data_IF_047586113916
#
_entry.id   IF_047586113916
#
_cell.length_a   1.000
_cell.length_b   1.000
_cell.length_c   1.000
_cell.angle_alpha   90.00
_cell.angle_beta   90.00
_cell.angle_gamma   90.00
#
_symmetry.space_group_name_H-M   'P 1'
#
loop_
_entity.id
_entity.type
_entity.pdbx_description
1 polymer ?
#
# COMPACT_ATOMS: atom_id res chain seq x y z
N UNK A 1 33.05 -2.61 -54.50
CA UNK A 1 33.92 -2.57 -53.46
C UNK A 1 34.56 -3.83 -53.27
N UNK A 2 36.12 -3.27 -53.10
CA UNK A 2 36.97 -4.65 -53.18
C UNK A 2 36.49 -5.03 -51.95
N UNK A 3 36.74 -6.58 -52.37
CA UNK A 3 36.88 -7.19 -51.23
C UNK A 3 38.16 -7.03 -50.29
N UNK A 4 38.43 -6.76 -48.90
CA UNK A 4 39.65 -6.93 -48.36
C UNK A 4 39.75 -8.71 -48.52
N UNK A 5 41.00 -9.12 -48.81
CA UNK A 5 41.27 -10.10 -48.93
C UNK A 5 42.88 -10.31 -48.08
N UNK A 6 43.27 -11.21 -48.14
CA UNK A 6 44.32 -11.30 -47.20
C UNK A 6 44.11 -10.51 -45.13
N UNK A 7 42.59 -10.68 -44.88
CA UNK A 7 42.58 -10.20 -43.35
C UNK A 7 42.81 -11.01 -41.92
N UNK A 8 43.06 -10.72 -41.24
CA UNK A 8 42.72 -11.56 -39.70
C UNK A 8 41.89 -10.09 -38.86
N UNK A 9 41.04 -10.97 -37.73
CA UNK A 9 40.32 -10.21 -37.07
C UNK A 9 41.17 -10.66 -35.51
N UNK A 10 41.09 -9.39 -35.10
CA UNK A 10 40.91 -9.73 -33.60
C UNK A 10 39.88 -9.36 -32.30
N UNK A 11 39.40 -9.77 -31.67
CA UNK A 11 38.05 -9.59 -30.75
C UNK A 11 37.84 -9.35 -29.27
N UNK A 12 38.12 -8.89 -28.63
CA UNK A 12 37.72 -8.40 -27.37
C UNK A 12 38.66 -7.95 -26.54
N UNK A 13 39.42 -8.25 -25.67
CA UNK A 13 39.95 -8.23 -24.58
C UNK A 13 41.68 -7.28 -25.20
N UNK A 14 41.50 -6.70 -26.12
CA UNK A 14 43.30 -6.19 -26.70
C UNK A 14 42.99 -4.82 -27.08
N UNK A 15 44.05 -4.02 -26.74
CA UNK A 15 43.73 -1.95 -27.20
C UNK A 15 43.04 -1.92 -28.19
N UNK A 16 43.33 -2.28 -29.53
CA UNK A 16 43.09 -2.11 -30.92
C UNK A 16 42.26 -3.56 -31.33
N UNK A 17 40.58 -3.43 -31.45
CA UNK A 17 40.20 -4.54 -31.30
C UNK A 17 39.71 -4.66 -33.33
N UNK A 18 39.82 -4.66 -34.42
CA UNK A 18 39.82 -4.98 -35.33
C UNK A 18 40.27 -5.80 -36.57
N UNK A 19 40.40 -5.11 -38.12
CA UNK A 19 40.58 -6.58 -39.08
C UNK A 19 41.98 -5.76 -38.66
N UNK A 20 42.99 -6.98 -39.38
CA UNK A 20 44.77 -6.55 -39.67
C UNK A 20 45.04 -7.32 -41.12
N UNK A 21 45.99 -6.27 -41.65
CA UNK A 21 46.45 -7.08 -43.14
C UNK A 21 47.30 -8.27 -42.64
N UNK A 22 46.72 -9.33 -43.20
CA UNK A 22 48.36 -10.75 -42.99
C UNK A 22 49.35 -10.49 -44.50
N UNK A 23 50.19 -10.03 -43.21
CA UNK A 23 51.43 -10.06 -44.57
C UNK A 23 52.21 -10.29 -43.70
N UNK A 24 53.54 -9.63 -44.30
CA UNK A 24 55.17 -9.74 -43.66
C UNK A 24 54.81 -9.33 -41.94
N UNK A 25 54.18 -8.19 -41.33
CA UNK A 25 54.24 -7.33 -40.70
C UNK A 25 53.19 -8.74 -39.33
N UNK A 26 51.91 -9.12 -40.20
CA UNK A 26 50.95 -9.83 -38.99
C UNK A 26 50.94 -10.84 -39.79
N UNK A 27 51.71 -12.13 -39.17
CA UNK A 27 51.53 -13.23 -39.76
C UNK A 27 51.30 -14.46 -38.69
N UNK A 28 51.76 -14.03 -37.71
CA UNK A 28 51.52 -15.15 -36.14
C UNK A 28 50.66 -14.49 -35.15
N UNK A 29 50.16 -15.15 -34.45
CA UNK A 29 49.24 -14.80 -33.24
C UNK A 29 49.99 -13.61 -32.33
N UNK A 30 51.28 -13.96 -31.80
CA UNK A 30 52.35 -12.73 -31.57
C UNK A 30 52.15 -11.47 -32.54
N UNK A 31 52.62 -11.06 -33.34
CA UNK A 31 52.56 -10.57 -34.24
C UNK A 31 51.23 -9.81 -34.46
N UNK A 32 49.97 -10.25 -34.44
CA UNK A 32 48.59 -10.24 -34.38
C UNK A 32 48.58 -9.45 -33.20
N UNK A 33 48.90 -9.41 -32.01
CA UNK A 33 48.64 -9.28 -30.69
C UNK A 33 49.97 -7.99 -30.60
N UNK A 34 50.74 -7.92 -30.70
CA UNK A 34 51.61 -6.85 -30.77
C UNK A 34 51.07 -5.75 -31.55
N UNK A 35 50.98 -5.70 -32.93
CA UNK A 35 50.17 -4.68 -33.68
C UNK A 35 48.68 -4.19 -32.99
N UNK A 36 48.07 -5.34 -32.56
CA UNK A 36 46.69 -4.45 -31.22
C UNK A 36 47.27 -3.87 -30.19
N UNK A 37 48.11 -3.67 -30.19
CA UNK A 37 48.97 -2.80 -28.89
C UNK A 37 48.72 -3.76 -27.60
N UNK A 38 48.88 -4.87 -27.72
CA UNK A 38 48.59 -5.86 -26.35
C UNK A 38 47.00 -5.98 -26.17
N UNK A 39 47.16 -6.93 -25.17
CA UNK A 39 45.95 -7.15 -24.36
C UNK A 39 45.68 -6.21 -23.26
N UNK A 40 44.25 -5.73 -22.87
CA UNK A 40 44.15 -5.18 -21.89
C UNK A 40 44.05 -5.92 -20.30
N UNK A 41 44.24 -5.20 -19.07
CA UNK A 41 44.59 -5.62 -17.97
C UNK A 41 43.78 -6.54 -17.73
N UNK A 42 42.38 -6.75 -17.75
CA UNK A 42 41.55 -7.25 -17.51
C UNK A 42 41.51 -9.16 -18.86
N UNK A 43 42.12 -8.78 -19.56
CA UNK A 43 42.35 -10.29 -20.78
C UNK A 43 42.69 -11.82 -19.92
N UNK A 44 41.73 -12.39 -20.44
CA UNK A 44 41.87 -14.09 -20.07
C UNK A 44 43.20 -14.38 -21.01
N UNK A 45 44.15 -14.08 -20.58
CA UNK A 45 45.72 -14.68 -21.43
C UNK A 45 45.99 -16.29 -22.01
N UNK A 46 45.74 -16.88 -21.26
CA UNK A 46 46.01 -18.11 -20.53
C UNK A 46 45.35 -18.77 -21.55
N UNK A 47 43.99 -18.64 -22.10
CA UNK A 47 43.38 -19.27 -23.36
C UNK A 47 42.34 -18.37 -23.86
N UNK A 48 43.14 -18.04 -25.26
CA UNK A 48 41.73 -17.62 -26.17
C UNK A 48 41.19 -18.15 -27.16
N UNK A 49 40.49 -18.06 -27.64
CA UNK A 49 39.88 -19.02 -28.99
C UNK A 49 39.99 -18.39 -30.26
N UNK A 50 40.90 -19.40 -31.41
CA UNK A 50 40.65 -18.72 -32.29
C UNK A 50 40.20 -19.61 -33.52
N UNK A 51 39.07 -18.72 -34.14
CA UNK A 51 38.21 -19.28 -34.98
C UNK A 51 39.28 -19.28 -36.89
N UNK A 52 39.07 -20.67 -37.23
CA UNK A 52 40.12 -20.67 -38.45
C UNK A 52 39.00 -21.74 -39.60
N UNK A 53 38.82 -20.87 -40.97
CA UNK A 53 38.75 -21.32 -41.65
C UNK A 53 39.38 -22.71 -42.25
N UNK A 54 38.48 -23.93 -42.83
CA UNK A 54 39.09 -24.94 -43.05
C UNK A 54 39.30 -24.88 -44.97
N UNK A 55 40.17 -25.76 -45.58
CA UNK A 55 39.38 -26.13 -46.87
C UNK A 55 38.30 -26.29 -47.36
N UNK A 56 37.43 -26.90 -46.52
CA UNK A 56 36.53 -27.60 -46.85
C UNK A 56 35.16 -26.39 -46.64
N UNK A 57 35.73 -25.26 -46.17
CA UNK A 57 35.15 -24.16 -45.52
C UNK A 57 34.33 -23.84 -44.36
N UNK A 58 34.60 -25.43 -43.88
CA UNK A 58 34.40 -25.44 -42.06
C UNK A 58 34.82 -24.34 -41.44
N UNK A 59 34.51 -24.37 -40.03
CA UNK A 59 35.64 -23.29 -39.33
C UNK A 59 36.12 -24.45 -38.13
N UNK A 60 37.37 -24.49 -37.93
CA UNK A 60 38.06 -24.95 -36.34
C UNK A 60 38.36 -23.89 -35.37
N UNK A 61 38.47 -24.78 -34.10
CA UNK A 61 38.41 -23.76 -32.90
C UNK A 61 39.66 -24.17 -32.73
N UNK A 62 40.59 -23.25 -32.40
CA UNK A 62 42.35 -23.29 -32.28
C UNK A 62 42.87 -22.58 -30.78
N UNK A 63 42.18 -23.35 -29.44
CA UNK A 63 42.93 -22.78 -28.31
C UNK A 63 44.40 -22.18 -28.43
N UNK A 64 44.48 -20.64 -28.11
CA UNK A 64 45.50 -20.12 -28.15
C UNK A 64 45.89 -19.61 -26.42
N UNK A 65 47.03 -20.09 -26.17
CA UNK A 65 47.52 -19.76 -25.07
C UNK A 65 48.26 -17.87 -25.36
N UNK A 66 48.13 -17.15 -25.12
CA UNK A 66 48.68 -15.86 -25.13
C UNK A 66 49.68 -15.18 -24.36
N UNK A 67 49.39 -15.75 -23.04
CA UNK A 67 50.61 -15.61 -22.17
C UNK A 67 51.76 -16.08 -22.37
N UNK A 68 51.83 -17.99 -22.69
CA UNK A 68 52.74 -18.87 -23.26
C UNK A 68 53.50 -18.44 -24.43
N UNK A 69 52.60 -17.58 -25.18
CA UNK A 69 53.28 -16.59 -27.00
C UNK A 69 54.11 -16.15 -26.15
N UNK A 70 53.79 -15.39 -25.87
CA UNK A 70 54.26 -13.83 -25.77
C UNK A 70 55.71 -13.90 -24.35
N UNK A 71 55.21 -15.27 -23.81
CA UNK A 71 56.72 -15.40 -22.75
C UNK A 71 58.08 -16.25 -23.55
N UNK A 72 57.29 -16.92 -24.54
CA UNK A 72 58.04 -17.60 -25.58
C UNK A 72 58.24 -19.00 -24.86
N UNK A 73 57.16 -19.26 -23.97
CA UNK A 73 57.05 -21.01 -23.01
C UNK A 73 56.28 -21.77 -24.25
N UNK A 74 55.50 -21.28 -24.92
CA UNK A 74 54.83 -22.08 -26.28
C UNK A 74 54.81 -21.60 -27.63
N UNK A 75 55.18 -22.37 -28.25
CA UNK A 75 55.44 -21.91 -30.28
C UNK A 75 54.55 -21.06 -30.54
N UNK A 76 54.84 -20.23 -30.92
CA UNK A 76 53.71 -19.47 -32.10
C UNK A 76 53.29 -19.90 -33.11
N UNK A 77 51.92 -19.55 -33.30
CA UNK A 77 51.04 -19.75 -34.09
C UNK A 77 50.61 -19.13 -35.37
N UNK A 78 51.10 -19.25 -36.38
CA UNK A 78 51.29 -18.73 -37.43
C UNK A 78 49.78 -18.62 -38.26
N UNK A 79 49.25 -17.71 -38.49
CA UNK A 79 47.86 -16.87 -38.78
C UNK A 79 47.81 -17.44 -40.39
N UNK A 80 46.53 -17.85 -40.68
CA UNK A 80 45.79 -17.68 -42.03
C UNK A 80 44.57 -16.72 -42.26
N UNK A 81 44.89 -16.97 -43.41
CA UNK A 81 42.95 -15.68 -44.05
C UNK A 81 41.66 -16.22 -43.27
N UNK A 82 41.60 -14.95 -43.07
CA UNK A 82 40.06 -14.85 -42.42
C UNK A 82 40.06 -15.63 -40.35
N UNK A 83 41.51 -15.73 -40.55
CA UNK A 83 41.30 -16.10 -38.70
C UNK A 83 40.93 -15.13 -37.95
N UNK A 84 40.16 -15.71 -36.91
CA UNK A 84 39.32 -14.34 -36.09
C UNK A 84 39.80 -14.94 -34.95
N UNK A 85 40.83 -14.26 -33.91
CA UNK A 85 40.99 -14.58 -32.17
C UNK A 85 40.09 -13.22 -31.34
N UNK A 86 39.34 -14.38 -30.78
CA UNK A 86 38.88 -13.90 -29.78
C UNK A 86 39.33 -13.97 -28.60
N UNK A 87 39.56 -12.46 -27.71
CA UNK A 87 40.56 -12.63 -26.31
C UNK A 87 39.33 -12.35 -25.46
N UNK A 88 38.84 -12.97 -24.70
CA UNK A 88 37.93 -13.08 -23.33
C UNK A 88 38.07 -12.29 -22.21
N UNK A 89 37.94 -11.35 -21.78
CA UNK A 89 37.48 -10.33 -20.56
C UNK A 89 37.73 -11.62 -18.99
N UNK A 90 38.10 -10.94 -17.95
CA UNK A 90 37.81 -11.88 -16.40
C UNK A 90 36.72 -10.89 -16.09
N UNK A 91 36.37 -9.57 -16.62
CA UNK A 91 34.92 -8.64 -16.00
C UNK A 91 34.21 -9.32 -16.87
N UNK A 92 33.60 -9.53 -17.87
CA UNK A 92 32.55 -10.13 -18.66
C UNK A 92 31.93 -11.47 -18.00
N UNK A 93 32.85 -11.87 -16.91
CA UNK A 93 32.35 -13.26 -16.01
C UNK A 93 32.06 -12.08 -14.69
N UNK A 94 32.53 -11.25 -14.39
CA UNK A 94 32.45 -10.54 -13.17
C UNK A 94 31.67 -9.33 -13.23
N UNK A 95 31.02 -8.90 -14.37
CA UNK A 95 29.30 -7.78 -14.39
C UNK A 95 28.55 -7.95 -13.87
N UNK A 96 28.38 -8.89 -12.91
CA UNK A 96 26.55 -9.23 -12.42
C UNK A 96 26.69 -9.70 -11.23
N UNK A 97 28.46 -9.44 -10.75
CA UNK A 97 28.13 -9.68 -9.09
C UNK A 97 27.27 -8.00 -8.16
N UNK A 98 26.37 -8.84 -7.53
CA UNK A 98 25.65 -7.59 -6.69
C UNK A 98 25.48 -8.22 -5.12
N UNK A 99 25.37 -7.00 -4.50
CA UNK A 99 24.55 -7.45 -3.38
C UNK A 99 23.15 -6.54 -3.41
N UNK A 100 22.66 -6.58 -2.45
CA UNK A 100 20.92 -6.80 -2.40
C UNK A 100 20.53 -5.95 -0.67
N UNK A 101 20.52 -4.30 -0.35
CA UNK A 101 19.86 -4.38 0.96
C UNK A 101 18.63 -3.64 0.82
N UNK A 102 18.14 -3.84 1.74
CA UNK A 102 16.25 -4.11 1.90
C UNK A 102 16.16 -3.74 3.50
N UNK A 103 14.94 -3.28 3.57
CA UNK A 103 14.58 -3.18 4.99
C UNK A 103 14.55 -1.37 5.21
N UNK A 104 15.19 -1.29 6.57
CA UNK A 104 15.27 0.29 7.24
C UNK A 104 16.57 0.98 7.12
N UNK A 105 16.74 0.98 6.04
CA UNK A 105 18.10 1.92 4.97
C UNK A 105 17.95 3.36 4.57
N UNK A 106 18.74 3.87 4.55
CA UNK A 106 18.34 5.65 4.13
C UNK A 106 17.80 4.97 1.94
N UNK A 107 18.84 4.21 1.94
CA UNK A 107 18.74 3.78 0.23
C UNK A 107 19.01 2.58 0.29
N UNK A 108 17.58 1.81 0.01
CA UNK A 108 17.40 0.16 0.10
C UNK A 108 17.87 0.16 -1.96
N UNK A 109 18.30 -1.22 -1.99
CA UNK A 109 18.54 -1.42 -3.50
C UNK A 109 19.65 -2.59 -3.78
N UNK A 110 20.22 -2.67 -4.75
CA UNK A 110 21.01 -3.60 -5.71
C UNK A 110 22.51 -2.63 -5.52
N UNK A 111 23.42 -2.73 -5.32
CA UNK A 111 24.89 -1.94 -5.16
C UNK A 111 25.61 -3.52 -6.02
N UNK A 112 27.13 -2.83 -6.58
CA UNK A 112 28.08 -3.73 -6.97
C UNK A 112 28.77 -3.94 -5.80
N UNK A 113 29.04 -5.31 -6.13
CA UNK A 113 29.87 -6.12 -4.96
C UNK A 113 30.98 -5.69 -5.00
N UNK A 114 32.14 -5.48 -4.11
CA UNK A 114 33.39 -5.39 -3.58
C UNK A 114 34.14 -6.35 -2.93
N UNK A 115 35.37 -6.76 -3.51
CA UNK A 115 35.69 -7.52 -2.69
C UNK A 115 36.29 -7.38 -1.50
N UNK A 116 35.57 -8.20 -0.24
CA UNK A 116 36.53 -8.08 1.75
C UNK A 116 35.45 -6.14 1.94
N UNK A 117 34.26 -6.82 1.25
CA UNK A 117 33.10 -5.40 1.96
C UNK A 117 32.37 -6.47 2.86
N UNK A 118 32.29 -5.44 4.26
CA UNK A 118 31.78 -5.93 5.55
C UNK A 118 29.94 -4.96 5.42
N UNK A 119 29.48 -5.89 6.52
CA UNK A 119 27.70 -5.25 6.76
C UNK A 119 28.27 -4.00 6.81
N UNK A 120 29.00 -3.76 7.56
CA UNK A 120 29.11 -2.52 8.34
C UNK A 120 29.61 -1.06 7.37
N UNK A 121 29.97 -1.51 6.20
CA UNK A 121 30.62 -0.97 5.01
C UNK A 121 29.42 -0.95 3.98
N UNK A 122 28.51 -2.00 3.95
CA UNK A 122 27.18 -1.72 2.70
C UNK A 122 26.07 -1.09 3.53
N UNK A 123 26.41 -0.94 4.54
CA UNK A 123 24.82 -0.07 5.66
C UNK A 123 25.20 0.86 5.42
N UNK A 124 26.50 1.42 5.52
CA UNK A 124 27.29 2.89 5.43
C UNK A 124 27.07 3.51 3.74
N UNK A 125 27.72 2.07 2.95
CA UNK A 125 27.06 2.69 1.50
C UNK A 125 25.68 3.08 1.06
N UNK A 126 24.82 2.10 1.67
CA UNK A 126 23.40 2.67 1.72
C UNK A 126 22.66 4.11 2.22
N UNK A 127 23.79 4.64 2.99
CA UNK A 127 23.39 5.71 3.44
C UNK A 127 23.46 6.03 4.98
N UNK A 128 23.33 4.38 5.24
CA UNK A 128 23.08 4.19 7.09
C UNK A 128 21.86 4.06 7.28
N UNK A 129 21.42 3.60 8.64
CA UNK A 129 20.17 3.21 8.98
C UNK A 129 19.00 4.62 9.46
N UNK A 130 17.90 3.98 9.38
CA UNK A 130 16.63 5.03 9.53
C UNK A 130 16.78 4.72 10.60
N UNK A 131 15.64 5.53 11.34
CA UNK A 131 15.49 5.62 12.92
C UNK A 131 14.66 4.85 13.12
N UNK A 132 13.92 3.99 12.48
CA UNK A 132 12.92 2.73 12.25
C UNK A 132 13.29 1.64 12.28
N UNK A 133 15.12 1.79 12.01
CA UNK A 133 15.82 0.38 12.39
C UNK A 133 15.98 -0.29 13.65
N UNK A 134 15.98 -1.42 13.55
CA UNK A 134 16.67 -2.55 14.71
C UNK A 134 17.87 -3.03 14.94
N UNK A 135 18.80 -2.27 15.64
CA UNK A 135 20.01 -3.01 15.93
C UNK A 135 20.70 -4.20 16.21
N UNK A 136 19.24 -4.30 16.42
CA UNK A 136 19.30 -6.27 17.53
C UNK A 136 19.20 -7.68 16.10
N UNK A 137 18.99 -7.13 15.28
CA UNK A 137 18.35 -7.88 14.01
C UNK A 137 18.34 -7.11 12.70
N UNK A 138 19.87 -8.04 12.02
CA UNK A 138 20.18 -7.32 10.90
C UNK A 138 20.20 -8.88 9.94
N UNK A 139 19.57 -9.26 9.18
CA UNK A 139 19.94 -10.55 8.37
C UNK A 139 20.54 -10.47 7.64
N UNK A 140 21.30 -11.65 6.95
CA UNK A 140 22.08 -11.31 6.14
C UNK A 140 21.58 -12.81 5.26
N UNK A 141 21.32 -13.10 4.27
CA UNK A 141 20.84 -14.20 3.43
C UNK A 141 21.64 -14.40 2.31
N UNK A 142 22.20 -16.00 2.31
CA UNK A 142 23.44 -16.08 1.52
C UNK A 142 22.65 -17.28 0.71
N UNK A 143 22.89 -17.16 -0.88
CA UNK A 143 22.51 -18.15 -1.30
C UNK A 143 23.52 -19.48 -1.81
N UNK A 144 22.56 -20.65 -1.71
CA UNK A 144 23.98 -22.07 -1.47
C UNK A 144 23.95 -22.67 -2.83
N UNK A 145 24.95 -22.06 -3.47
CA UNK A 145 25.24 -22.76 -5.11
C UNK A 145 26.60 -23.70 -5.27
N UNK A 146 26.47 -24.76 -5.52
CA UNK A 146 27.49 -25.65 -5.53
C UNK A 146 26.98 -25.86 -7.48
N UNK A 147 28.22 -25.79 -7.84
CA UNK A 147 28.90 -25.82 -9.38
C UNK A 147 28.96 -27.39 -9.89
N UNK A 148 29.45 -28.06 -8.53
CA UNK A 148 29.44 -29.45 -8.84
C UNK A 148 28.31 -30.67 -8.51
N UNK A 149 27.54 -29.99 -7.61
CA UNK A 149 25.80 -30.51 -7.26
C UNK A 149 24.90 -31.53 -8.31
N UNK A 150 25.56 -32.78 -8.54
CA UNK A 150 24.72 -33.57 -9.65
C UNK A 150 22.98 -34.02 -9.19
N UNK A 151 22.70 -32.98 -7.89
CA UNK A 151 21.06 -33.18 -7.25
C UNK A 151 20.54 -31.92 -6.65
N UNK A 152 19.63 -31.90 -6.70
CA UNK A 152 19.18 -30.17 -5.90
C UNK A 152 19.48 -30.47 -4.48
N UNK A 153 20.22 -29.40 -3.98
CA UNK A 153 19.97 -29.22 -2.43
C UNK A 153 18.31 -29.11 -1.93
N UNK A 154 18.03 -29.45 -0.62
CA UNK A 154 16.75 -29.44 0.08
C UNK A 154 16.83 -27.93 1.10
N UNK A 155 18.03 -27.32 0.86
CA UNK A 155 18.66 -25.72 1.45
C UNK A 155 19.52 -25.14 0.04
N UNK A 156 18.51 -23.84 0.35
CA UNK A 156 18.64 -22.68 -0.48
C UNK A 156 19.00 -21.60 -0.41
N UNK A 157 18.85 -21.33 0.73
CA UNK A 157 19.76 -20.17 1.47
C UNK A 157 20.13 -20.29 2.91
N UNK A 158 21.58 -19.87 3.43
CA UNK A 158 22.12 -19.87 4.52
C UNK A 158 21.93 -18.06 4.84
N UNK A 159 21.25 -18.11 6.07
CA UNK A 159 20.94 -16.77 6.50
C UNK A 159 21.70 -16.56 8.51
N UNK A 160 22.27 -15.90 8.14
CA UNK A 160 22.92 -15.19 9.96
C UNK A 160 22.29 -13.65 10.11
N UNK A 161 21.91 -13.99 11.47
CA UNK A 161 21.43 -12.55 12.31
C UNK A 161 22.36 -11.80 13.01
N UNK A 162 22.98 -10.85 12.68
CA UNK A 162 24.10 -10.53 13.43
C UNK A 162 23.40 -9.31 14.11
N UNK A 163 23.93 -8.59 15.46
CA UNK A 163 23.61 -7.11 16.27
C UNK A 163 24.60 -6.16 15.79
N UNK A 164 24.07 -4.97 15.87
CA UNK A 164 24.90 -3.89 15.53
C UNK A 164 25.10 -3.04 16.98
N UNK A 165 26.10 -2.25 16.83
CA UNK A 165 26.71 -1.53 17.98
C UNK A 165 25.86 0.17 17.57
N UNK A 166 25.66 1.16 18.32
CA UNK A 166 25.16 2.88 18.00
C UNK A 166 25.77 3.01 16.91
N UNK A 167 27.21 2.48 16.84
CA UNK A 167 28.49 2.98 15.65
C UNK A 167 28.09 2.01 14.36
N UNK A 168 26.85 1.47 14.01
CA UNK A 168 26.74 0.45 13.44
C UNK A 168 27.72 -1.04 13.00
N UNK A 169 28.67 -0.97 13.72
CA UNK A 169 30.09 -2.27 14.03
C UNK A 169 28.87 -3.62 14.12
N UNK A 170 29.52 -4.53 13.36
CA UNK A 170 28.80 -5.84 14.10
C UNK A 170 29.21 -6.59 15.99
N UNK A 171 28.17 -6.27 16.53
CA UNK A 171 28.27 -6.74 17.81
C UNK A 171 28.63 -7.89 17.99
N UNK A 172 30.24 -8.33 18.65
CA UNK A 172 30.90 -9.90 18.64
C UNK A 172 32.53 -9.54 17.53
N UNK A 173 33.29 -10.42 17.89
CA UNK A 173 34.26 -10.87 17.52
C UNK A 173 34.68 -11.18 15.57
N UNK A 174 32.89 -11.21 14.97
CA UNK A 174 33.56 -12.05 13.82
C UNK A 174 32.77 -10.95 12.60
N UNK A 175 34.17 -9.73 11.69
CA UNK A 175 33.48 -9.36 10.78
C UNK A 175 32.98 -10.27 10.13
N UNK A 176 31.78 -9.90 9.33
CA UNK A 176 30.89 -10.70 8.40
C UNK A 176 31.14 -10.09 7.18
N UNK A 177 31.80 -10.72 6.21
CA UNK A 177 32.66 -9.98 4.95
C UNK A 177 31.23 -10.76 4.49
N UNK A 178 31.01 -10.10 3.17
CA UNK A 178 29.66 -10.39 2.40
C UNK A 178 30.11 -11.03 1.44
N UNK A 179 29.22 -11.43 0.62
CA UNK A 179 29.68 -12.53 -0.73
C UNK A 179 28.74 -11.69 -1.80
N UNK A 180 29.16 -12.25 -3.10
CA UNK A 180 28.18 -11.75 -4.16
C UNK A 180 26.95 -12.78 -4.12
N UNK A 181 25.88 -11.95 -4.07
CA UNK A 181 24.62 -12.17 -3.96
C UNK A 181 24.23 -12.40 -3.20
N UNK A 182 24.67 -11.53 -1.92
CA UNK A 182 24.22 -11.94 -0.63
C UNK A 182 22.97 -10.85 -0.09
N UNK A 183 22.18 -10.81 0.12
CA UNK A 183 20.61 -9.84 0.45
C UNK A 183 20.80 -9.92 1.82
N UNK A 184 21.19 -7.94 2.38
CA UNK A 184 20.77 -7.64 3.68
C UNK A 184 19.49 -6.93 3.68
N UNK A 185 19.12 -7.80 5.28
CA UNK A 185 17.44 -6.95 5.59
C UNK A 185 17.77 -6.72 6.75
N UNK A 186 17.84 -5.13 6.85
CA UNK A 186 17.74 -4.24 8.25
C UNK A 186 16.31 -4.56 8.87
N UNK A 187 15.70 -5.14 10.04
CA UNK A 187 14.52 -5.03 10.32
C UNK A 187 14.26 -3.92 10.91
N UNK A 188 12.67 -3.76 11.10
CA UNK A 188 12.07 -2.65 11.70
C UNK A 188 12.49 -3.08 13.09
N UNK A 189 12.70 -1.99 13.83
CA UNK A 189 12.33 -2.02 15.09
C UNK A 189 11.23 -2.38 16.12
N UNK A 190 11.42 -3.00 16.96
CA UNK A 190 9.77 -3.74 17.57
C UNK A 190 9.57 -2.31 18.37
N UNK A 191 10.72 -1.88 19.23
CA UNK A 191 9.89 -0.75 19.98
C UNK A 191 10.02 0.65 19.10
N UNK A 192 10.09 1.00 17.66
CA UNK A 192 9.40 2.22 17.15
C UNK A 192 8.15 2.11 17.06
N UNK A 193 7.39 3.03 17.54
CA UNK A 193 5.97 3.28 17.22
C UNK A 193 6.09 4.47 17.03
N UNK A 194 5.53 5.29 15.11
CA UNK A 194 5.47 6.56 15.06
C UNK A 194 4.37 7.31 15.92
N UNK A 195 4.96 8.79 15.65
CA UNK A 195 3.45 9.18 16.56
C UNK A 195 2.11 9.01 16.50
N UNK A 196 1.49 8.75 16.93
CA UNK A 196 0.28 8.93 16.67
C UNK A 196 -0.79 9.69 17.68
N UNK A 197 -1.61 10.85 17.03
CA UNK A 197 -2.75 11.79 17.37
C UNK A 197 -3.73 11.71 17.07
N UNK A 198 -4.72 12.23 18.08
CA UNK A 198 -5.73 12.20 17.88
C UNK A 198 -6.13 13.57 18.50
N UNK A 199 -7.51 14.35 18.02
CA UNK A 199 -8.19 15.75 18.15
C UNK A 199 -9.37 15.76 19.00
N UNK A 200 -9.56 16.19 19.72
CA UNK A 200 -10.63 17.15 20.24
C UNK A 200 -11.47 18.40 20.15
N UNK A 201 -12.72 18.34 19.80
CA UNK A 201 -13.16 19.62 19.47
C UNK A 201 -14.31 19.58 19.66
N UNK A 202 -14.88 20.34 19.55
CA UNK A 202 -16.38 21.16 20.30
C UNK A 202 -15.99 22.08 21.75
N UNK A 203 -17.42 21.52 22.59
CA UNK A 203 -17.71 22.16 23.90
C UNK A 203 -16.41 21.41 24.39
N UNK A 204 -15.47 21.46 24.97
CA UNK A 204 -14.50 20.88 25.99
C UNK A 204 -13.61 22.44 26.42
N UNK A 205 -12.62 21.82 27.57
CA UNK A 205 -11.94 23.24 27.90
C UNK A 205 -10.77 23.45 26.81
N UNK A 206 -9.79 22.39 26.48
CA UNK A 206 -8.81 22.45 25.69
C UNK A 206 -8.93 21.49 24.56
N UNK A 207 -9.98 22.27 23.63
CA UNK A 207 -9.67 21.67 22.03
C UNK A 207 -8.38 21.93 21.57
N UNK A 208 -7.99 20.61 20.63
CA UNK A 208 -6.68 20.33 19.52
C UNK A 208 -6.53 19.28 19.29
N UNK A 209 -4.98 18.83 19.24
CA UNK A 209 -4.39 17.58 19.05
C UNK A 209 -3.99 17.11 20.34
N UNK A 210 -4.01 15.92 20.48
CA UNK A 210 -3.05 15.15 21.11
C UNK A 210 -2.80 13.79 20.94
N UNK A 211 -1.30 13.82 21.04
CA UNK A 211 -0.57 12.41 21.19
C UNK A 211 -0.91 11.65 21.88
N UNK A 212 -1.05 10.37 21.41
CA UNK A 212 -1.63 8.87 22.07
C UNK A 212 0.27 8.41 22.76
N UNK A 213 0.07 8.40 23.93
CA UNK A 213 1.23 8.31 24.88
C UNK A 213 1.00 6.56 24.85
N UNK A 214 0.17 5.35 24.99
CA UNK A 214 -0.05 4.24 25.09
C UNK A 214 -0.73 4.15 24.13
N UNK A 215 -0.23 2.64 23.89
CA UNK A 215 -1.06 1.83 22.39
C UNK A 215 -2.44 1.46 22.83
N UNK A 216 -3.03 1.58 24.22
CA UNK A 216 -4.20 1.42 24.59
C UNK A 216 -4.93 2.75 25.46
N UNK A 217 -4.61 3.79 24.99
CA UNK A 217 -5.10 4.99 25.44
C UNK A 217 -6.30 4.80 25.03
N UNK A 218 -7.24 5.49 26.18
CA UNK A 218 -8.87 5.40 26.16
C UNK A 218 -9.70 6.92 26.00
N UNK A 219 -11.08 6.55 25.35
CA UNK A 219 -11.82 7.54 25.27
C UNK A 219 -11.42 8.83 26.66
N UNK A 220 -12.01 7.97 27.54
CA UNK A 220 -11.92 8.28 29.04
C UNK A 220 -10.51 9.51 29.27
N UNK A 221 -9.55 8.51 29.10
CA UNK A 221 -7.99 9.29 29.06
C UNK A 221 -7.88 10.49 28.30
N UNK A 222 -8.55 11.01 27.04
CA UNK A 222 -8.65 11.69 26.01
C UNK A 222 -9.24 12.77 26.44
N UNK A 223 -10.63 12.76 26.98
CA UNK A 223 -11.73 13.75 27.51
C UNK A 223 -11.29 13.69 28.74
N UNK A 224 -10.33 13.48 29.61
CA UNK A 224 -9.93 14.01 30.96
C UNK A 224 -8.62 15.02 30.32
N UNK A 225 -7.87 14.76 29.55
CA UNK A 225 -6.71 15.45 29.42
C UNK A 225 -7.32 16.87 28.63
N UNK A 226 -8.01 16.67 27.91
CA UNK A 226 -8.68 17.73 27.42
C UNK A 226 -9.37 19.15 28.53
N UNK A 227 -9.28 18.41 29.55
CA UNK A 227 -9.84 19.29 30.94
C UNK A 227 -11.03 19.21 31.06
N UNK A 228 -11.50 18.18 30.32
CA UNK A 228 -13.05 17.24 30.49
C UNK A 228 -14.37 18.61 30.15
N UNK A 229 -15.65 19.15 29.97
CA UNK A 229 -16.56 19.38 29.07
C UNK A 229 -16.60 21.02 29.91
N UNK A 230 -16.94 21.71 28.80
CA UNK A 230 -17.37 23.26 29.12
C UNK A 230 -18.60 23.21 29.92
N UNK A 231 -19.46 24.19 30.37
CA UNK A 231 -20.67 24.63 30.63
C UNK A 231 -22.24 24.54 29.61
N UNK A 232 -21.49 24.57 28.28
CA UNK A 232 -22.21 24.86 27.14
C UNK A 232 -22.32 22.80 26.37
N UNK A 233 -21.55 21.88 27.19
CA UNK A 233 -21.62 20.82 25.92
C UNK A 233 -22.35 19.45 26.78
N UNK A 234 -22.72 19.06 25.41
CA UNK A 234 -23.62 17.99 25.54
C UNK A 234 -23.09 16.42 25.36
N UNK A 235 -22.96 15.69 26.38
CA UNK A 235 -21.82 14.32 26.56
C UNK A 235 -22.83 13.50 26.09
N UNK A 236 -23.91 13.66 26.27
CA UNK A 236 -24.84 12.36 25.71
C UNK A 236 -24.70 12.64 23.95
N UNK A 237 -24.20 13.63 23.14
CA UNK A 237 -23.88 13.97 22.02
C UNK A 237 -22.89 13.59 21.21
N UNK A 238 -22.22 13.73 22.44
CA UNK A 238 -20.45 12.86 21.65
C UNK A 238 -20.51 12.05 20.75
N UNK A 239 -19.90 12.35 19.79
CA UNK A 239 -19.39 11.22 18.54
C UNK A 239 -17.62 11.45 18.39
N UNK A 240 -17.58 10.17 18.22
CA UNK A 240 -16.13 9.66 17.66
C UNK A 240 -16.09 9.96 16.29
N UNK A 241 -15.41 9.98 15.23
CA UNK A 241 -15.22 10.30 14.14
C UNK A 241 -13.59 9.46 13.98
N UNK A 242 -13.76 8.43 13.20
CA UNK A 242 -12.43 7.01 13.18
C UNK A 242 -12.15 7.56 11.69
N UNK A 243 -10.94 7.51 11.17
CA UNK A 243 -10.21 7.33 10.14
C UNK A 243 -10.62 5.40 9.31
N UNK A 244 -11.20 5.15 8.43
CA UNK A 244 -11.09 4.13 7.98
C UNK A 244 -9.83 3.45 7.48
N UNK A 245 -9.24 2.22 7.82
CA UNK A 245 -8.46 1.45 7.09
C UNK A 245 -8.52 1.35 6.04
N UNK A 246 -8.06 0.45 4.93
CA UNK A 246 -8.15 -0.16 3.70
C UNK A 246 -9.04 -1.63 3.87
N UNK A 247 -8.84 -1.96 4.86
CA UNK A 247 -9.61 -2.96 5.00
C UNK A 247 -11.09 -2.74 5.54
N UNK A 248 -11.38 -1.51 6.36
CA UNK A 248 -12.54 -1.24 6.33
C UNK A 248 -13.40 -0.17 5.45
N UNK A 249 -12.78 0.30 4.49
CA UNK A 249 -12.85 1.23 2.77
C UNK A 249 -13.16 -0.36 2.47
N UNK A 250 -12.56 -1.07 1.66
CA UNK A 250 -13.27 -2.18 1.08
C UNK A 250 -14.37 -3.04 1.83
N UNK A 251 -14.73 -3.17 2.93
CA UNK A 251 -15.92 -3.45 3.26
C UNK A 251 -17.02 -2.92 3.11
N UNK A 252 -16.54 -1.50 3.48
CA UNK A 252 -17.58 0.34 2.73
C UNK A 252 -18.15 -0.28 1.26
N UNK A 253 -16.94 -0.47 0.73
CA UNK A 253 -17.23 -0.32 -0.78
C UNK A 253 -18.14 -1.41 -1.34
N UNK A 254 -17.88 -2.66 -0.66
CA UNK A 254 -18.37 -3.56 -1.64
C UNK A 254 -19.91 -4.07 -0.55
N UNK A 255 -20.23 -3.47 0.31
CA UNK A 255 -21.77 -2.82 0.42
C UNK A 255 -22.31 -1.81 -0.06
N UNK A 256 -21.69 -0.78 -0.26
CA UNK A 256 -22.13 -0.16 -1.50
C UNK A 256 -22.66 -0.46 -2.82
N UNK A 257 -21.70 -1.47 -3.13
CA UNK A 257 -22.03 -2.14 -4.30
C UNK A 257 -23.01 -3.30 -4.54
N UNK A 258 -23.02 -4.06 -3.27
CA UNK A 258 -24.65 -4.66 -3.14
C UNK A 258 -25.65 -3.90 -3.11
N UNK A 259 -25.74 -2.52 -2.08
CA UNK A 259 -27.26 -1.78 -2.69
C UNK A 259 -27.39 -1.24 -4.07
N UNK A 260 -26.18 -0.75 -4.31
CA UNK A 260 -26.30 -0.49 -5.69
C UNK A 260 -27.06 -1.50 -6.81
N UNK A 261 -26.52 -2.62 -6.57
CA UNK A 261 -27.23 -3.82 -7.19
C UNK A 261 -28.20 -4.36 -7.02
N UNK A 262 -28.55 -3.91 -5.87
CA UNK A 262 -30.00 -4.51 -5.07
C UNK A 262 -31.32 -3.13 -5.36
N UNK A 263 -30.45 -2.02 -5.26
CA UNK A 263 -31.13 -0.54 -6.08
C UNK A 263 -31.89 -0.91 -7.70
N UNK A 264 -30.47 -1.56 -8.31
CA UNK A 264 -30.92 -1.88 -10.19
C UNK A 264 -31.57 -2.56 -10.08
N UNK A 265 -31.59 -4.23 -9.41
CA UNK A 265 -32.38 -4.94 -9.58
C UNK A 265 -33.80 -4.52 -9.58
N UNK A 266 -34.20 -3.69 -8.02
CA UNK A 266 -35.61 -3.20 -8.26
C UNK A 266 -36.41 -2.33 -8.73
N UNK A 267 -35.00 -1.56 -9.48
CA UNK A 267 -35.47 -0.91 -10.86
C UNK A 267 -35.58 -1.28 -11.96
N UNK A 268 -35.13 -2.88 -12.10
CA UNK A 268 -35.30 -3.40 -13.85
C UNK A 268 -36.79 -3.95 -12.80
N UNK A 269 -37.25 -4.46 -11.79
CA UNK A 269 -38.35 -5.29 -11.65
C UNK A 269 -39.32 -4.46 -11.40
N UNK A 270 -39.58 -3.27 -11.39
CA UNK A 270 -40.25 -1.89 -11.66
C UNK A 270 -40.71 -2.02 -13.20
N UNK A 271 -39.16 -1.26 -14.05
CA UNK A 271 -39.35 -0.77 -15.13
C UNK A 271 -39.97 -2.73 -16.09
N UNK A 272 -39.97 -3.73 -15.99
CA UNK A 272 -40.62 -5.04 -16.30
C UNK A 272 -42.00 -4.69 -16.27
N UNK A 273 -42.36 -4.10 -15.61
CA UNK A 273 -44.04 -4.03 -14.86
C UNK A 273 -44.48 -2.56 -15.80
N UNK A 274 -44.09 -1.79 -16.38
CA UNK A 274 -44.66 -0.65 -16.82
C UNK A 274 -44.44 -0.97 -18.50
N UNK A 275 -45.79 -0.42 -18.77
CA UNK A 275 -45.96 -0.59 -20.59
C UNK A 275 -45.06 0.57 -21.48
N UNK A 276 -43.87 1.28 -20.74
CA UNK A 276 -43.10 1.97 -21.52
C UNK A 276 -41.78 1.49 -21.67
N UNK A 277 -41.14 0.22 -21.07
CA UNK A 277 -40.06 0.33 -21.13
C UNK A 277 -38.79 0.69 -21.86
N UNK A 278 -38.89 0.95 -22.84
CA UNK A 278 -37.55 1.72 -23.44
C UNK A 278 -37.11 2.95 -23.21
N UNK A 279 -38.30 4.13 -22.84
CA UNK A 279 -37.97 5.65 -22.22
C UNK A 279 -37.38 4.89 -21.10
N UNK A 280 -37.90 4.22 -20.07
CA UNK A 280 -37.22 3.91 -18.67
C UNK A 280 -35.78 3.55 -18.34
N UNK A 281 -35.50 2.63 -19.84
CA UNK A 281 -34.17 1.60 -19.38
C UNK A 281 -33.03 3.17 -19.81
N UNK A 282 -33.44 4.29 -20.50
CA UNK A 282 -32.13 5.38 -20.98
C UNK A 282 -32.58 5.73 -19.37
N UNK A 283 -33.22 6.51 -18.81
CA UNK A 283 -33.13 7.50 -17.61
C UNK A 283 -32.91 7.20 -16.50
N UNK A 284 -32.84 5.56 -16.83
CA UNK A 284 -32.32 4.71 -15.53
C UNK A 284 -31.23 4.57 -15.70
N UNK A 285 -30.52 4.17 -16.47
CA UNK A 285 -29.25 3.91 -16.79
C UNK A 285 -28.11 5.41 -16.69
N UNK A 286 -28.78 6.52 -16.87
CA UNK A 286 -28.48 7.91 -16.62
C UNK A 286 -28.31 8.45 -15.29
N UNK A 287 -28.85 7.88 -14.47
CA UNK A 287 -29.28 8.27 -13.39
C UNK A 287 -28.54 7.28 -12.48
N UNK A 288 -28.71 6.02 -12.62
CA UNK A 288 -27.37 5.04 -11.97
C UNK A 288 -26.33 6.14 -12.56
N UNK A 289 -25.70 6.09 -13.48
CA UNK A 289 -24.56 7.00 -13.83
C UNK A 289 -24.02 8.16 -12.98
N UNK A 290 -25.19 8.77 -12.75
CA UNK A 290 -25.01 10.11 -12.15
C UNK A 290 -24.71 10.12 -10.71
N UNK A 291 -25.70 8.80 -10.19
CA UNK A 291 -25.68 8.51 -8.49
C UNK A 291 -23.97 7.90 -8.39
N UNK A 292 -23.63 6.54 -8.98
CA UNK A 292 -22.70 5.99 -9.04
C UNK A 292 -21.45 7.06 -8.88
N UNK A 293 -21.08 8.11 -9.60
CA UNK A 293 -19.99 8.61 -9.65
C UNK A 293 -20.24 9.94 -8.11
N UNK A 294 -20.96 9.89 -7.57
CA UNK A 294 -20.92 10.77 -6.44
C UNK A 294 -20.84 10.19 -5.17
N UNK A 295 -20.78 8.88 -5.09
CA UNK A 295 -20.49 7.95 -4.03
C UNK A 295 -19.57 7.31 -3.58
N UNK A 296 -18.57 8.17 -3.41
CA UNK A 296 -16.78 8.00 -3.01
C UNK A 296 -16.70 7.61 -1.30
N UNK A 297 -16.48 6.24 -0.83
CA UNK A 297 -16.54 6.51 0.79
C UNK A 297 -15.50 7.37 1.18
N UNK A 298 -16.23 7.79 2.21
CA UNK A 298 -15.61 8.41 3.33
C UNK A 298 -14.53 8.09 3.93
N UNK A 299 -13.41 9.49 3.87
CA UNK A 299 -12.02 8.19 4.77
C UNK A 299 -12.34 8.05 6.15
N UNK A 300 -13.29 8.86 6.59
CA UNK A 300 -13.53 8.73 8.27
C UNK A 300 -15.20 8.22 8.62
N UNK A 301 -15.56 7.64 9.29
CA UNK A 301 -16.56 7.39 9.87
C UNK A 301 -17.21 7.44 11.19
N UNK A 302 -18.34 7.82 11.62
CA UNK A 302 -18.88 8.13 12.81
C UNK A 302 -18.90 6.60 13.47
N UNK A 303 -18.24 7.20 14.68
CA UNK A 303 -18.48 5.49 15.64
C UNK A 303 -19.19 5.83 16.84
N UNK A 304 -21.03 4.94 17.17
CA UNK A 304 -21.56 5.54 18.15
C UNK A 304 -20.72 5.05 19.20
N UNK A 305 -20.34 5.88 19.92
CA UNK A 305 -20.03 6.10 21.52
C UNK A 305 -21.56 6.30 22.67
N UNK A 306 -20.88 5.99 23.75
CA UNK A 306 -21.46 6.88 25.38
C UNK A 306 -20.41 7.17 26.26
N UNK A 307 -20.11 8.39 25.58
CA UNK A 307 -19.11 9.33 26.79
C UNK A 307 -19.36 9.25 28.28
N UNK A 308 -20.97 9.69 28.51
CA UNK A 308 -20.92 9.63 29.68
C UNK A 308 -20.95 8.36 30.37
N UNK A 309 -21.24 6.90 29.53
CA UNK A 309 -20.68 5.66 30.51
C UNK A 309 -19.27 5.48 30.64
N UNK A 310 -18.45 6.05 29.55
CA UNK A 310 -17.17 5.79 29.26
C UNK A 310 -16.42 6.53 30.95
N UNK A 311 -16.65 7.71 31.08
CA UNK A 311 -16.36 8.39 32.00
C UNK A 311 -16.74 7.67 34.03
N UNK A 312 -17.99 7.27 33.84
CA UNK A 312 -18.69 6.88 34.91
C UNK A 312 -17.55 5.52 34.95
N UNK A 313 -17.64 4.41 34.02
CA UNK A 313 -16.59 3.61 34.02
C UNK A 313 -15.73 3.50 33.10
N UNK A 314 -13.99 4.05 33.84
CA UNK A 314 -13.55 3.84 32.60
C UNK A 314 -12.86 2.46 32.79
N UNK A 315 -12.18 1.52 31.50
CA UNK A 315 -11.99 0.74 31.27
C UNK A 315 -12.82 -0.07 30.71
N UNK A 316 -14.52 0.04 30.89
CA UNK A 316 -15.73 -0.66 30.74
C UNK A 316 -15.26 -0.73 28.65
N UNK A 317 -16.21 -1.78 27.92
CA UNK A 317 -16.64 -1.59 26.58
C UNK A 317 -17.07 -0.66 25.85
N UNK A 318 -17.46 0.47 27.13
CA UNK A 318 -17.96 1.53 26.43
C UNK A 318 -16.71 2.88 26.42
N UNK A 319 -16.02 2.36 26.76
CA UNK A 319 -14.41 3.09 27.17
C UNK A 319 -13.09 2.75 25.80
N UNK A 320 -14.03 2.97 24.78
CA UNK A 320 -13.34 2.45 23.68
C UNK A 320 -11.57 3.15 23.63
N UNK A 321 -10.76 2.25 22.84
CA UNK A 321 -9.34 2.49 22.72
C UNK A 321 -9.63 3.17 21.49
N UNK A 322 -8.79 3.95 21.58
CA UNK A 322 -8.07 5.49 20.62
C UNK A 322 -7.35 4.59 19.59
N UNK A 323 -7.08 4.92 18.25
CA UNK A 323 -6.65 4.83 17.52
C UNK A 323 -5.87 5.90 16.66
N UNK A 324 -4.87 6.12 15.68
CA UNK A 324 -4.34 7.09 15.50
C UNK A 324 -5.20 7.95 14.15
N UNK A 325 -5.57 9.09 14.13
CA UNK A 325 -6.62 10.06 13.26
C UNK A 325 -7.87 9.95 13.98
N UNK A 326 -8.52 9.45 15.12
CA UNK A 326 -9.52 9.26 15.51
C UNK A 326 -9.70 11.21 16.18
N UNK A 327 -11.04 11.37 15.79
CA UNK A 327 -11.43 12.77 16.40
C UNK A 327 -12.49 12.86 17.24
N UNK A 328 -12.55 13.16 18.81
CA UNK A 328 -14.01 13.38 19.28
C UNK A 328 -14.31 14.30 19.14
N UNK A 329 -15.84 14.41 19.14
CA UNK A 329 -16.33 15.69 18.98
C UNK A 329 -17.27 15.97 19.99
N UNK A 330 -17.34 17.05 20.82
CA UNK A 330 -18.10 17.21 21.95
C UNK A 330 -19.12 18.53 21.78
N UNK A 331 -20.37 17.93 21.13
CA UNK A 331 -21.36 19.21 20.28
C UNK A 331 -21.68 19.94 21.90
N UNK A 332 -22.28 21.25 21.06
CA UNK A 332 -23.33 21.97 22.35
C UNK A 332 -24.39 21.27 22.60
N UNK A 333 -24.95 21.17 23.08
CA UNK A 333 -26.50 20.97 23.79
C UNK A 333 -27.57 22.17 22.97
N UNK A 334 -28.03 21.43 21.93
CA UNK A 334 -29.18 21.63 21.25
C UNK A 334 -30.76 21.05 21.50
N UNK A 335 -31.21 21.77 22.32
CA UNK A 335 -32.43 21.53 22.88
C UNK A 335 -33.71 21.53 21.60
N UNK A 336 -33.61 20.46 20.44
CA UNK A 336 -34.70 20.22 19.56
C UNK A 336 -34.26 19.02 19.14
N UNK A 337 -35.60 18.37 18.74
CA UNK A 337 -35.85 17.33 17.93
C UNK A 337 -35.97 17.85 16.32
N UNK A 338 -35.22 16.95 15.63
CA UNK A 338 -36.01 17.30 13.79
C UNK A 338 -36.41 16.03 13.69
N UNK A 339 -37.53 16.34 12.94
CA UNK A 339 -38.00 15.41 12.33
C UNK A 339 -38.81 15.19 10.59
N UNK A 340 -38.20 14.08 10.02
CA UNK A 340 -37.82 14.07 8.67
C UNK A 340 -38.36 12.99 8.08
N UNK A 341 -38.65 12.60 6.89
CA UNK A 341 -39.02 11.75 5.83
C UNK A 341 -40.48 11.71 5.63
N UNK A 342 -41.42 10.75 5.67
CA UNK A 342 -43.07 10.76 5.64
C UNK A 342 -43.73 11.20 6.31
N UNK A 343 -43.70 12.87 6.61
CA UNK A 343 -44.35 13.48 7.70
C UNK A 343 -45.11 14.27 6.85
N UNK A 344 -45.97 15.41 7.31
CA UNK A 344 -46.80 16.14 6.84
C UNK A 344 -45.94 17.21 6.27
N UNK A 345 -45.02 17.51 7.01
CA UNK A 345 -43.99 18.75 7.07
C UNK A 345 -43.27 18.64 7.99
N UNK A 346 -42.19 17.96 6.99
CA UNK A 346 -40.62 18.09 7.87
C UNK A 346 -40.27 19.55 8.84
N UNK A 347 -39.73 19.23 9.74
CA UNK A 347 -39.62 20.49 10.57
C UNK A 347 -38.35 19.90 11.92
N UNK A 348 -38.40 21.26 12.84
CA UNK A 348 -37.10 20.72 13.87
C UNK A 348 -38.35 21.71 15.16
N UNK A 349 -38.84 21.13 16.09
CA UNK A 349 -39.22 20.84 17.19
C UNK A 349 -38.64 20.87 18.55
N UNK A 350 -39.07 22.16 19.30
CA UNK A 350 -38.13 22.02 20.70
C UNK A 350 -38.49 20.93 21.48
N UNK A 351 -37.39 20.31 22.26
CA UNK A 351 -37.57 19.29 22.58
C UNK A 351 -37.95 19.30 24.48
N UNK A 352 -38.91 18.39 24.35
CA UNK A 352 -39.94 18.46 25.81
C UNK A 352 -39.03 17.02 26.80
N UNK A 353 -39.15 17.29 27.97
CA UNK A 353 -38.53 16.40 28.43
C UNK A 353 -39.63 15.37 28.96
N UNK A 354 -39.18 13.60 28.59
CA UNK A 354 -40.25 12.82 28.58
C UNK A 354 -41.54 12.77 27.47
N UNK A 355 -41.60 13.22 26.40
CA UNK A 355 -42.66 13.24 25.58
C UNK A 355 -41.99 12.29 24.86
N UNK A 356 -42.61 11.06 23.81
CA UNK A 356 -42.47 10.34 23.08
C UNK A 356 -42.33 10.92 21.74
N UNK A 357 -41.69 9.72 20.78
CA UNK A 357 -41.51 10.18 19.33
C UNK A 357 -43.00 10.44 18.51
N UNK A 358 -43.88 9.81 18.68
CA UNK A 358 -45.21 10.50 18.25
C UNK A 358 -45.70 11.97 18.57
N UNK A 359 -45.32 12.43 20.17
CA UNK A 359 -45.57 13.70 20.04
C UNK A 359 -44.72 14.67 18.92
N UNK A 360 -43.46 14.63 18.42
CA UNK A 360 -42.72 15.42 17.41
C UNK A 360 -43.55 15.24 16.27
N UNK A 361 -43.87 13.60 15.72
CA UNK A 361 -44.44 13.41 14.48
C UNK A 361 -45.69 14.20 14.29
N UNK A 362 -46.79 14.18 15.19
CA UNK A 362 -48.10 14.89 15.72
C UNK A 362 -47.41 16.51 15.58
N UNK A 363 -46.76 17.43 15.68
CA UNK A 363 -46.01 18.55 15.39
C UNK A 363 -45.69 18.45 14.63
N UNK A 364 -45.19 17.75 13.86
CA UNK A 364 -44.84 17.83 12.47
C UNK A 364 -46.27 17.66 11.28
N UNK A 365 -47.07 17.84 11.83
CA UNK A 365 -48.94 17.52 11.35
C UNK A 365 -49.25 15.95 10.94
N UNK A 366 -48.03 15.18 11.61
CA UNK A 366 -48.46 13.61 11.49
C UNK A 366 -47.67 12.77 10.37
N UNK A 367 -48.05 11.82 10.05
CA UNK A 367 -47.87 10.83 8.92
C UNK A 367 -48.41 11.24 7.69
N UNK A 368 -47.56 11.23 7.13
CA UNK A 368 -47.69 11.51 6.04
C UNK A 368 -48.63 10.22 5.14
N UNK A 369 -49.36 10.08 4.23
CA UNK A 369 -50.11 8.97 3.52
C UNK A 369 -49.61 8.17 3.37
N UNK A 370 -47.85 8.28 2.68
CA UNK A 370 -47.21 7.01 2.09
C UNK A 370 -46.47 6.54 3.19
N UNK A 371 -46.39 7.27 4.10
CA UNK A 371 -45.11 6.63 5.73
C UNK A 371 -45.33 5.36 5.75
N UNK A 372 -44.47 4.69 6.50
CA UNK A 372 -44.14 3.02 6.83
C UNK A 372 -43.77 3.56 8.40
N UNK A 373 -44.81 3.74 9.23
CA UNK A 373 -45.05 3.88 10.69
C UNK A 373 -44.40 2.65 11.90
N UNK A 374 -44.23 1.59 11.05
CA UNK A 374 -43.53 0.60 11.90
C UNK A 374 -41.82 0.63 11.98
N UNK A 375 -41.40 1.23 10.75
CA UNK A 375 -40.22 1.12 10.56
C UNK A 375 -39.38 2.86 10.94
N UNK A 376 -40.09 3.59 11.76
CA UNK A 376 -39.52 4.61 11.95
C UNK A 376 -38.59 4.27 12.56
N UNK A 377 -37.76 5.71 12.59
CA UNK A 377 -36.05 4.72 14.12
C UNK A 377 -35.79 6.73 14.14
N UNK A 378 -35.35 6.93 15.20
CA UNK A 378 -33.86 7.50 15.57
C UNK A 378 -32.59 7.86 15.42
N UNK A 379 -32.61 8.94 15.01
CA UNK A 379 -30.92 9.06 15.00
C UNK A 379 -30.54 10.22 16.60
N UNK A 380 -29.84 9.65 16.97
CA UNK A 380 -29.07 10.31 18.30
C UNK A 380 -27.78 10.89 17.47
N UNK A 381 -27.25 11.91 18.34
CA UNK A 381 -25.94 12.88 17.83
C UNK A 381 -24.75 12.11 17.99
N UNK A 382 -24.81 11.24 19.16
CA UNK A 382 -23.54 10.66 19.14
C UNK A 382 -23.28 9.28 17.91
N UNK A 383 -24.11 9.26 16.97
CA UNK A 383 -24.38 8.42 16.02
C UNK A 383 -25.01 6.86 16.23
N UNK A 384 -25.51 7.01 17.31
CA UNK A 384 -26.77 5.67 17.70
C UNK A 384 -28.02 5.56 16.86
N UNK A 385 -28.67 4.30 16.16
CA UNK A 385 -29.58 4.33 15.57
C UNK A 385 -30.38 3.44 16.14
N UNK A 386 -32.02 3.73 16.32
CA UNK A 386 -32.82 2.68 17.52
C UNK A 386 -34.22 2.85 16.89
N UNK A 387 -35.08 1.79 16.50
CA UNK A 387 -36.28 1.83 15.91
C UNK A 387 -36.86 2.67 17.34
N UNK A 388 -37.69 3.27 16.34
CA UNK A 388 -39.09 3.31 17.59
C UNK A 388 -39.80 2.30 18.08
N UNK A 389 -40.42 0.70 17.32
CA UNK A 389 -40.84 0.09 17.84
C UNK A 389 -40.38 -0.42 19.05
N UNK A 390 -39.18 -0.71 19.24
CA UNK A 390 -38.43 -0.95 20.74
C UNK A 390 -38.51 -0.37 21.89
N UNK A 391 -39.28 1.29 21.95
CA UNK A 391 -39.31 1.95 22.89
C UNK A 391 -38.07 2.94 22.74
N UNK A 392 -37.67 3.25 21.95
CA UNK A 392 -36.66 4.36 21.69
C UNK A 392 -37.16 5.93 22.83
N UNK A 393 -36.32 6.46 23.28
CA UNK A 393 -36.42 7.24 23.87
C UNK A 393 -36.09 8.67 23.07
N UNK A 394 -36.86 9.42 23.39
CA UNK A 394 -35.97 10.88 22.54
C UNK A 394 -35.38 11.22 23.17
N UNK A 395 -34.38 12.34 22.38
CA UNK A 395 -33.10 12.82 22.90
C UNK A 395 -33.12 14.84 22.70
N UNK A 396 -32.16 14.98 23.30
CA UNK A 396 -32.29 16.81 22.61
C UNK A 396 -31.38 16.58 21.92
N UNK A 397 -31.37 17.57 20.27
CA UNK A 397 -30.25 16.85 19.55
C UNK A 397 -30.86 16.03 18.59
N UNK A 398 -31.65 14.88 18.86
CA UNK A 398 -32.10 13.69 17.97
C UNK A 398 -32.83 13.78 16.21
N UNK A 399 -32.75 13.05 15.86
CA UNK A 399 -33.35 13.30 14.50
C UNK A 399 -34.57 12.34 14.58
N UNK A 400 -36.07 12.01 14.07
CA UNK A 400 -36.16 11.40 13.98
C UNK A 400 -36.73 11.50 12.66
N UNK A 401 -36.94 10.06 12.11
CA UNK A 401 -37.24 9.38 10.32
C UNK A 401 -38.63 8.75 10.36
N UNK A 402 -39.28 9.40 9.70
CA UNK A 402 -39.96 8.34 9.27
C UNK A 402 -40.25 7.93 8.00
N UNK A 403 -39.64 6.78 7.80
CA UNK A 403 -39.66 5.73 6.08
C UNK A 403 -40.90 6.09 5.04
N UNK A 404 -41.10 6.49 3.89
CA UNK A 404 -41.82 6.40 2.56
C UNK A 404 -42.05 4.82 2.58
N UNK A 405 -43.42 4.54 1.99
CA UNK A 405 -43.69 3.74 1.08
C UNK A 405 -43.38 3.63 -0.18
N UNK A 406 -42.38 2.76 -0.85
CA UNK A 406 -42.17 2.75 -1.79
C UNK A 406 -43.64 2.55 -3.09
N UNK A 407 -44.25 3.62 -3.60
CA UNK A 407 -44.91 3.73 -4.70
C UNK A 407 -44.98 2.64 -5.67
N UNK A 408 -45.62 1.89 -6.12
CA UNK A 408 -45.26 0.76 -7.47
C UNK A 408 -45.71 1.35 -8.25
N UNK A 409 -46.06 2.82 -8.48
CA UNK A 409 -46.43 3.60 -9.64
C UNK A 409 -45.54 4.90 -9.43
N UNK A 410 -44.34 5.00 -9.21
CA UNK A 410 -44.00 6.43 -9.52
C UNK A 410 -43.43 6.60 -11.11
N UNK A 411 -43.50 7.94 -11.09
CA UNK A 411 -42.89 8.74 -11.97
C UNK A 411 -41.45 9.22 -12.08
N UNK A 412 -41.15 8.98 -13.22
CA UNK A 412 -39.38 9.13 -13.38
C UNK A 412 -39.10 10.57 -12.81
N UNK A 413 -40.04 11.64 -12.42
CA UNK A 413 -39.37 12.86 -12.45
C UNK A 413 -39.97 12.59 -10.39
N UNK A 414 -40.42 11.56 -10.63
CA UNK A 414 -40.31 11.95 -8.73
C UNK A 414 -39.81 10.77 -7.82
N UNK A 415 -39.28 9.82 -9.09
CA UNK A 415 -37.76 9.02 -8.55
C UNK A 415 -36.37 9.89 -8.36
N UNK A 416 -36.55 10.78 -8.56
CA UNK A 416 -35.33 12.03 -9.13
C UNK A 416 -35.24 12.90 -7.96
N UNK A 417 -36.45 13.54 -7.81
CA UNK A 417 -36.79 14.39 -6.46
C UNK A 417 -36.46 13.61 -4.82
N UNK A 418 -36.28 12.18 -4.98
CA UNK A 418 -36.32 11.42 -3.60
C UNK A 418 -35.10 11.14 -3.17
N UNK A 419 -33.87 11.00 -4.75
CA UNK A 419 -33.00 10.66 -4.52
C UNK A 419 -31.79 11.68 -3.83
N UNK A 420 -32.57 12.80 -3.92
CA UNK A 420 -31.78 14.36 -3.53
C UNK A 420 -31.85 14.57 -2.17
N UNK A 421 -33.11 13.90 -1.28
CA UNK A 421 -33.60 14.46 -0.10
C UNK A 421 -33.24 13.48 0.51
N UNK A 422 -32.72 12.35 0.36
CA UNK A 422 -31.79 11.25 1.54
C UNK A 422 -30.74 12.04 1.91
N UNK A 423 -30.55 12.51 3.01
CA UNK A 423 -29.29 13.01 3.28
C UNK A 423 -28.28 11.53 3.18
N UNK A 424 -27.68 11.50 2.12
CA UNK A 424 -26.11 10.48 2.17
C UNK A 424 -25.82 9.92 3.68
N UNK A 425 -25.87 10.76 4.68
CA UNK A 425 -25.40 10.31 5.53
C UNK A 425 -26.06 9.73 6.84
N UNK A 426 -27.29 9.59 6.61
CA UNK A 426 -28.25 9.06 7.21
C UNK A 426 -28.76 7.59 7.32
N UNK A 427 -28.59 7.28 5.55
CA UNK A 427 -28.24 5.94 4.89
C UNK A 427 -27.56 5.03 5.57
N UNK A 428 -25.59 5.80 5.11
CA UNK A 428 -24.55 5.75 5.59
C UNK A 428 -24.84 5.02 7.25
N UNK A 429 -24.79 5.87 8.17
CA UNK A 429 -24.93 5.41 9.36
C UNK A 429 -25.90 4.09 9.55
N UNK A 430 -26.90 4.15 9.01
CA UNK A 430 -27.93 3.20 9.70
C UNK A 430 -27.62 1.64 9.07
N UNK A 431 -26.47 1.80 8.11
CA UNK A 431 -26.12 0.94 6.58
C UNK A 431 -24.77 -0.17 7.96
N UNK A 432 -23.92 1.35 8.41
CA UNK A 432 -22.96 0.76 9.37
C UNK A 432 -23.26 0.31 10.42
N UNK A 433 -24.42 0.74 11.13
CA UNK A 433 -25.02 0.32 12.62
C UNK A 433 -25.38 -1.22 12.27
N UNK A 434 -25.77 -1.41 10.85
CA UNK A 434 -26.02 -2.59 11.49
C UNK A 434 -25.17 -3.78 11.04
N UNK A 435 -24.15 -3.47 10.29
CA UNK A 435 -22.76 -4.14 10.21
C UNK A 435 -21.64 -4.41 11.48
N UNK A 436 -22.01 -3.63 12.30
CA UNK A 436 -21.03 -4.01 13.31
C UNK A 436 -21.76 -4.67 14.06
N UNK A 437 -23.21 -5.08 14.30
CA UNK A 437 -24.09 -5.50 15.30
C UNK A 437 -23.97 -7.09 15.03
N UNK A 438 -23.71 -7.45 13.81
CA UNK A 438 -23.71 -9.54 13.91
C UNK A 438 -22.13 -9.27 13.74
#
# INVERSE_FOLDING_TARGET
MARYANTVEVKGAVFRPGMYNLGEQVNSVRSLIEHADGVTEDAITSRAVMHRMKADRTLEVVSVDIEGIMSGRVADIPLKENDVLFVATKTEKMSDRTLTIRGEVQYPGVYKYADNETVEDFIIQAGGLTDKASLMNVSISRRVSDPKALRPDSVIAKTFNVALKDNFAVDGDRTLTLMPFDEVYVMRSPGYTEQQNVSVEGEVLFAGTYALERNNTRLSDLFKKSGGSNGLAYIKGARLMRRANETEKARMEAVLKMQQEEQKKNLLQLSASANNAAALQTTAQDATKANIEKFQVPDEYPVGIDLAEAMKHPGSDADLVLRDGDRLIVPQYNGTVKVNGAVMYANTVAYERGKRAGYYIDQAGGYASDAVKGRAYIIYMNGKVSKLSHGAKVQPGCEIVVPAKLKRKMTAAEMMSMGSSMSSIAAMIATISNIITK
#
